data_IF_606614008893
#
_entry.id   IF_606614008893
#
_cell.length_a   1.000
_cell.length_b   1.000
_cell.length_c   1.000
_cell.angle_alpha   90.00
_cell.angle_beta   90.00
_cell.angle_gamma   90.00
#
_symmetry.space_group_name_H-M   'P 1'
#
loop_
_entity.id
_entity.type
_entity.pdbx_description
1 polymer ?
#
# COMPACT_ATOMS: atom_id res chain seq x y z
N UNK A 1 29.66 -24.75 -7.59
CA UNK A 1 29.05 -24.91 -6.59
C UNK A 1 29.15 -24.18 -5.25
N UNK A 2 28.35 -23.05 -4.78
CA UNK A 2 28.19 -22.66 -4.01
C UNK A 2 27.65 -23.23 -2.82
N UNK A 3 28.69 -23.59 -1.67
CA UNK A 3 27.94 -24.06 -0.62
C UNK A 3 27.11 -22.78 0.24
N UNK A 4 26.10 -23.75 0.20
CA UNK A 4 25.01 -22.51 1.27
C UNK A 4 25.60 -21.97 2.71
N UNK A 5 25.59 -21.67 3.61
CA UNK A 5 25.72 -21.66 5.25
C UNK A 5 25.16 -22.10 5.87
N UNK A 6 25.45 -23.01 6.34
CA UNK A 6 24.65 -24.47 7.44
C UNK A 6 24.50 -23.54 8.60
N UNK A 7 23.12 -22.93 8.75
CA UNK A 7 22.91 -22.34 9.80
C UNK A 7 22.78 -23.13 11.21
N UNK A 8 23.49 -23.04 11.83
CA UNK A 8 23.52 -24.10 13.07
C UNK A 8 22.73 -23.69 14.04
N UNK A 9 21.42 -24.76 13.97
CA UNK A 9 19.97 -24.71 14.00
C UNK A 9 20.18 -24.53 16.16
N UNK A 10 21.26 -24.99 16.86
CA UNK A 10 21.82 -24.36 18.37
C UNK A 10 21.86 -22.70 18.62
N UNK A 11 21.99 -22.07 17.41
CA UNK A 11 22.20 -20.29 17.45
C UNK A 11 20.94 -20.14 16.74
N UNK A 12 20.01 -20.27 16.90
CA UNK A 12 18.53 -19.75 16.75
C UNK A 12 18.02 -19.79 17.99
N UNK A 13 18.01 -18.44 18.19
CA UNK A 13 16.76 -18.05 19.29
C UNK A 13 15.54 -18.17 19.01
N UNK A 14 14.87 -19.13 19.98
CA UNK A 14 13.47 -19.19 19.52
C UNK A 14 12.80 -18.23 19.57
N UNK A 15 11.53 -18.39 19.06
CA UNK A 15 11.07 -17.18 18.01
C UNK A 15 10.32 -16.73 18.73
N UNK A 16 9.32 -17.35 19.91
CA UNK A 16 8.43 -16.94 21.40
C UNK A 16 9.56 -16.55 21.99
N UNK A 17 10.62 -16.32 22.45
CA UNK A 17 11.67 -16.29 23.07
C UNK A 17 11.28 -14.71 23.27
N UNK A 18 11.51 -13.68 24.50
CA UNK A 18 11.48 -12.45 24.99
C UNK A 18 12.27 -11.35 24.05
N UNK A 19 12.90 -12.04 23.97
CA UNK A 19 14.08 -11.03 22.81
C UNK A 19 13.96 -11.21 21.56
N UNK A 20 13.99 -12.50 20.51
CA UNK A 20 12.96 -12.95 19.42
C UNK A 20 12.13 -11.55 19.17
N UNK A 21 11.21 -11.56 20.24
CA UNK A 21 9.44 -10.65 20.04
C UNK A 21 9.79 -9.29 20.09
N UNK A 22 11.14 -8.87 20.87
CA UNK A 22 11.57 -7.74 20.73
C UNK A 22 12.28 -7.01 19.21
N UNK A 23 12.91 -7.86 19.37
CA UNK A 23 13.62 -7.74 17.66
C UNK A 23 12.68 -7.60 16.47
N UNK A 24 11.71 -9.12 16.55
CA UNK A 24 10.55 -8.59 15.85
C UNK A 24 9.97 -7.30 15.55
N UNK A 25 9.57 -7.11 16.62
CA UNK A 25 8.73 -5.41 16.94
C UNK A 25 9.40 -4.43 16.34
N UNK A 26 10.75 -4.50 16.86
CA UNK A 26 11.39 -2.95 16.03
C UNK A 26 12.05 -3.28 14.81
N UNK A 27 11.96 -4.34 14.16
CA UNK A 27 11.60 -4.24 12.48
C UNK A 27 10.29 -4.28 12.00
N UNK A 28 9.43 -5.02 12.66
CA UNK A 28 8.19 -4.42 11.93
C UNK A 28 7.83 -2.86 12.08
N UNK A 29 8.37 -2.04 13.46
CA UNK A 29 8.40 -0.05 13.27
C UNK A 29 9.42 0.51 12.04
N UNK A 30 10.66 -0.37 11.72
CA UNK A 30 11.95 0.28 10.86
C UNK A 30 10.94 -0.23 9.34
N UNK A 31 10.54 -1.15 9.22
CA UNK A 31 9.74 -1.79 7.83
C UNK A 31 8.56 -0.64 7.38
N UNK A 32 8.03 -0.61 8.84
CA UNK A 32 6.69 0.35 8.62
C UNK A 32 6.71 1.79 7.88
N UNK A 33 7.79 2.16 9.36
CA UNK A 33 8.47 3.49 9.24
C UNK A 33 9.32 4.15 7.48
N UNK A 34 9.70 2.69 6.74
CA UNK A 34 10.56 2.80 5.58
C UNK A 34 9.34 3.14 4.76
N UNK A 35 8.49 2.09 4.80
CA UNK A 35 7.02 1.86 3.61
C UNK A 35 6.72 3.84 3.76
N UNK A 36 6.19 4.11 5.09
CA UNK A 36 5.81 5.91 4.95
C UNK A 36 6.78 6.54 4.22
N UNK A 37 8.22 6.46 4.62
CA UNK A 37 8.86 7.13 4.04
C UNK A 37 9.11 7.29 2.65
N UNK A 38 8.70 6.34 2.19
CA UNK A 38 8.72 5.94 0.49
C UNK A 38 7.26 6.29 -0.33
N UNK A 39 6.21 6.33 1.04
CA UNK A 39 4.51 6.46 0.09
C UNK A 39 4.63 8.02 -0.59
N UNK A 40 4.18 8.19 -1.63
CA UNK A 40 4.02 9.15 -2.73
C UNK A 40 2.48 9.88 -2.34
N UNK A 41 2.84 11.01 -2.44
CA UNK A 41 1.47 11.84 -1.86
C UNK A 41 0.61 11.88 -3.28
N UNK A 42 -0.34 11.34 -3.13
CA UNK A 42 -1.46 11.20 -4.46
C UNK A 42 -1.33 12.46 -5.14
N UNK A 43 -1.72 13.46 -4.45
CA UNK A 43 -1.70 15.23 -5.37
C UNK A 43 -0.55 15.22 -5.78
N UNK A 44 0.43 14.44 -5.58
CA UNK A 44 1.50 14.91 -6.90
C UNK A 44 2.00 14.26 -7.59
N UNK A 45 2.80 14.36 -8.70
CA UNK A 45 3.31 13.61 -9.80
C UNK A 45 3.94 12.45 -9.01
N UNK A 46 3.63 11.08 -9.65
CA UNK A 46 4.26 10.43 -9.05
C UNK A 46 5.93 9.73 -9.90
N UNK A 47 7.05 9.96 -8.81
CA UNK A 47 8.47 10.12 -9.51
C UNK A 47 9.01 8.69 -10.12
N UNK A 48 8.90 7.79 -9.52
CA UNK A 48 9.29 6.40 -10.04
C UNK A 48 7.39 5.68 -10.85
N UNK A 49 8.15 4.68 -11.29
CA UNK A 49 7.38 3.72 -11.94
C UNK A 49 7.27 2.42 -11.62
N UNK A 50 6.10 1.83 -11.77
CA UNK A 50 6.13 0.32 -11.13
C UNK A 50 5.04 -0.32 -12.30
N UNK A 51 6.03 -1.05 -12.79
CA UNK A 51 5.18 -1.63 -14.63
C UNK A 51 5.07 -2.74 -13.63
N UNK A 52 3.51 -3.25 -14.42
CA UNK A 52 2.85 -5.03 -14.32
C UNK A 52 3.64 -5.45 -15.37
N UNK A 53 4.15 -6.56 -14.70
CA UNK A 53 4.72 -8.07 -15.59
C UNK A 53 3.57 -8.64 -16.13
N UNK A 54 2.55 -9.03 -15.53
CA UNK A 54 1.66 -9.88 -15.48
C UNK A 54 -0.02 -9.06 -16.18
N UNK A 55 -0.38 -9.86 -16.97
CA UNK A 55 -1.89 -9.64 -16.98
C UNK A 55 -2.99 -9.54 -15.59
N UNK A 56 -3.57 -8.56 -15.30
CA UNK A 56 -4.32 -8.22 -13.84
C UNK A 56 -5.13 -7.46 -13.69
N UNK A 57 -5.83 -7.12 -12.83
CA UNK A 57 -6.98 -5.99 -12.44
C UNK A 57 -6.67 -5.24 -11.16
N UNK A 58 -6.73 -4.04 -11.56
CA UNK A 58 -6.24 -3.28 -10.32
C UNK A 58 -7.83 -2.64 -9.75
N UNK A 59 -7.58 -2.66 -8.20
CA UNK A 59 -9.03 -2.39 -7.73
C UNK A 59 -8.71 -0.53 -6.83
N UNK A 60 -9.69 0.18 -7.28
CA UNK A 60 -8.91 1.41 -7.52
C UNK A 60 -10.45 1.83 -6.26
N UNK A 61 -10.22 1.84 -5.15
CA UNK A 61 -11.06 2.53 -4.09
C UNK A 61 -11.85 4.17 -4.12
N UNK A 62 -12.82 4.09 -4.20
CA UNK A 62 -13.64 5.10 -4.09
C UNK A 62 -13.69 5.95 -2.94
N UNK A 63 -13.84 5.35 -1.99
CA UNK A 63 -13.29 5.80 -0.23
C UNK A 63 -12.75 5.57 0.32
N UNK A 64 -12.28 6.45 1.50
CA UNK A 64 -11.34 5.61 2.65
C UNK A 64 -12.22 4.46 2.96
N UNK A 65 -11.05 3.67 3.54
CA UNK A 65 -11.54 1.92 3.16
C UNK A 65 -12.81 1.18 2.83
N UNK A 66 -12.77 1.61 1.41
CA UNK A 66 -13.80 1.37 -0.04
C UNK A 66 -14.99 1.19 0.34
N UNK A 67 -15.49 2.23 1.21
CA UNK A 67 -16.70 2.22 2.06
C UNK A 67 -18.00 2.35 0.95
N UNK A 68 -17.40 3.11 -0.24
CA UNK A 68 -18.57 3.29 -1.19
C UNK A 68 -18.16 2.64 -2.71
N UNK A 69 -17.51 1.57 -2.73
CA UNK A 69 -17.21 0.52 -3.24
C UNK A 69 -15.61 1.00 -3.87
N UNK A 70 -15.52 0.23 -5.00
CA UNK A 70 -13.69 0.03 -5.69
C UNK A 70 -14.58 0.35 -7.20
N UNK A 71 -13.73 0.93 -8.08
CA UNK A 71 -13.31 1.08 -9.53
C UNK A 71 -12.74 -0.37 -9.86
N UNK A 72 -13.14 -1.28 -10.89
CA UNK A 72 -12.07 -2.35 -11.24
C UNK A 72 -11.39 -1.69 -12.46
N UNK A 73 -9.78 -1.95 -12.90
CA UNK A 73 -9.68 -1.37 -14.18
C UNK A 73 -8.58 -3.06 -14.44
N UNK A 74 -8.62 -3.80 -15.87
CA UNK A 74 -8.01 -4.52 -16.24
C UNK A 74 -6.67 -3.83 -16.71
N UNK A 75 -5.50 -4.27 -16.18
CA UNK A 75 -4.07 -4.22 -16.13
C UNK A 75 -3.10 -4.61 -17.36
N UNK A 76 -2.59 -4.40 -18.56
CA UNK A 76 -2.38 -5.25 -19.31
C UNK A 76 -0.18 -5.40 -18.76
N UNK A 77 0.50 -6.24 -19.09
CA UNK A 77 1.94 -6.25 -19.19
C UNK A 77 2.58 -4.98 -19.61
N UNK A 78 3.03 -4.24 -19.38
CA UNK A 78 3.88 -2.98 -19.16
C UNK A 78 3.09 -1.48 -18.73
N UNK A 79 1.62 -1.64 -18.06
CA UNK A 79 1.32 -0.52 -17.97
C UNK A 79 1.90 -0.42 -16.61
N UNK A 80 1.95 1.42 -16.53
CA UNK A 80 2.81 2.10 -15.23
C UNK A 80 1.66 2.26 -14.32
N UNK A 81 1.87 1.32 -12.79
CA UNK A 81 0.93 1.59 -11.90
C UNK A 81 0.33 2.62 -11.42
N UNK A 82 1.79 3.29 -11.47
CA UNK A 82 1.73 4.60 -10.50
C UNK A 82 1.02 6.11 -11.25
N UNK A 83 1.54 5.92 -12.94
CA UNK A 83 0.82 6.33 -13.55
C UNK A 83 -0.58 6.80 -13.95
N UNK A 84 -0.94 5.72 -13.50
CA UNK A 84 -2.40 4.75 -13.75
C UNK A 84 -3.38 5.50 -12.57
N UNK A 85 -2.74 5.13 -11.51
CA UNK A 85 -3.26 5.60 -9.90
C UNK A 85 -3.98 6.83 -10.03
N UNK A 86 -2.67 8.10 -10.57
CA UNK A 86 -2.42 9.13 -10.09
C UNK A 86 -3.26 9.73 -11.44
N UNK A 87 -3.50 9.23 -12.41
CA UNK A 87 -4.32 9.75 -13.61
C UNK A 87 -5.74 9.70 -12.92
N UNK A 88 -6.30 8.62 -11.85
CA UNK A 88 -7.39 8.01 -11.72
C UNK A 88 -8.07 9.44 -11.04
N UNK A 89 -6.94 9.58 -9.84
CA UNK A 89 -7.41 10.08 -8.60
C UNK A 89 -7.45 11.81 -8.92
N UNK A 90 -6.63 12.19 -9.65
CA UNK A 90 -6.26 13.37 -10.04
C UNK A 90 -7.74 13.91 -10.82
N UNK A 91 -8.48 12.95 -11.81
CA UNK A 91 -9.95 13.33 -11.90
C UNK A 91 -11.32 13.80 -11.30
N UNK A 92 -11.66 15.24 -11.59
CA UNK A 92 -12.49 16.07 -11.52
C UNK A 92 -13.85 15.14 -11.19
N UNK A 93 -14.36 14.79 -10.32
CA UNK A 93 -15.88 14.52 -9.70
C UNK A 93 -17.13 15.44 -10.01
N UNK A 94 -18.03 14.72 -10.47
CA UNK A 94 -19.21 15.75 -11.04
C UNK A 94 -20.16 16.11 -9.98
N UNK A 95 -19.84 17.33 -9.46
CA UNK A 95 -20.60 17.66 -7.97
C UNK A 95 -21.93 16.73 -7.81
N UNK A 96 -22.62 16.59 -9.00
CA UNK A 96 -23.85 15.67 -9.10
C UNK A 96 -23.96 14.02 -8.67
N UNK A 97 -22.98 13.78 -8.33
CA UNK A 97 -22.42 12.23 -8.49
C UNK A 97 -21.99 12.34 -6.92
N UNK A 98 -21.71 13.07 -6.59
CA UNK A 98 -20.98 13.47 -5.09
C UNK A 98 -21.74 12.83 -4.09
N UNK A 99 -21.54 11.54 -3.24
CA UNK A 99 -22.43 11.57 -1.90
C UNK A 99 -22.13 10.67 -0.86
N UNK A 100 -20.49 10.99 -0.93
CA UNK A 100 -19.52 11.06 0.09
C UNK A 100 -18.83 11.88 0.44
N UNK A 101 -18.49 11.65 2.23
CA UNK A 101 -17.20 12.76 2.53
C UNK A 101 -16.45 12.97 1.87
N UNK A 102 -16.00 14.45 1.39
CA UNK A 102 -15.10 15.21 1.10
C UNK A 102 -14.18 15.49 2.51
N UNK A 103 -12.64 14.81 2.36
CA UNK A 103 -11.78 14.98 3.45
C UNK A 103 -10.87 16.53 3.25
N UNK A 104 -10.86 17.03 2.01
CA UNK A 104 -9.84 18.04 2.08
C UNK A 104 -10.20 19.59 1.52
N UNK A 105 -11.56 19.81 1.37
CA UNK A 105 -12.33 21.08 0.96
C UNK A 105 -13.76 21.44 1.20
N UNK A 106 -14.32 22.63 1.33
CA UNK A 106 -15.39 22.99 1.14
C UNK A 106 -15.61 24.34 0.23
N UNK A 107 -14.31 24.75 -0.54
CA UNK A 107 -13.96 25.95 -0.94
C UNK A 107 -14.20 25.86 -2.77
N UNK A 108 -15.34 25.49 -3.07
CA UNK A 108 -15.93 25.61 -4.33
C UNK A 108 -14.92 25.26 -5.91
N UNK A 109 -14.19 24.53 -5.44
CA UNK A 109 -13.27 24.01 -6.59
C UNK A 109 -13.63 22.45 -6.47
N UNK A 110 -13.60 22.09 -7.90
CA UNK A 110 -14.27 21.24 -8.27
C UNK A 110 -13.54 19.38 -7.94
N UNK A 111 -14.41 19.10 -6.70
CA UNK A 111 -13.58 18.38 -5.63
C UNK A 111 -13.20 16.78 -6.88
N UNK A 112 -11.78 16.28 -6.63
CA UNK A 112 -11.25 15.06 -7.15
C UNK A 112 -11.54 14.09 -6.77
N UNK A 113 -11.09 12.62 -7.00
CA UNK A 113 -11.78 11.64 -6.60
C UNK A 113 -10.89 11.00 -5.25
N UNK A 114 -9.08 11.75 -5.38
CA UNK A 114 -8.86 11.85 -4.06
C UNK A 114 -9.05 11.99 -2.69
N UNK A 115 -9.35 12.83 -2.75
CA UNK A 115 -9.82 14.04 -1.85
C UNK A 115 -11.11 12.85 -0.93
N UNK A 116 -11.85 12.42 -1.29
CA UNK A 116 -12.25 11.05 -0.75
C UNK A 116 -11.75 9.50 0.43
N UNK A 117 -10.65 9.90 -0.13
CA UNK A 117 -9.45 8.59 0.42
C UNK A 117 -8.73 8.85 1.85
N UNK A 118 -8.94 10.56 2.00
CA UNK A 118 -8.61 11.18 3.55
C UNK A 118 -8.10 12.16 3.07
N UNK A 119 -7.63 12.70 4.02
CA UNK A 119 -7.16 14.11 4.46
C UNK A 119 -5.88 14.05 3.39
N UNK A 120 -5.37 13.22 4.11
CA UNK A 120 -3.72 12.94 3.03
C UNK A 120 -3.21 11.75 2.80
N UNK A 121 -3.70 10.93 1.58
CA UNK A 121 -3.94 9.83 1.30
C UNK A 121 -2.61 10.04 0.55
N UNK A 122 -1.41 8.74 0.85
CA UNK A 122 -0.60 8.45 -0.15
C UNK A 122 -0.80 7.09 -0.16
N UNK A 123 0.27 6.52 -1.55
CA UNK A 123 0.52 5.39 -1.75
C UNK A 123 1.84 5.16 -1.48
N UNK A 124 1.54 3.84 -0.46
CA UNK A 124 2.79 2.77 -0.16
C UNK A 124 3.46 1.76 -1.02
N UNK A 125 2.57 1.39 -1.47
CA UNK A 125 3.20 0.11 -2.85
C UNK A 125 1.61 0.03 -3.51
N UNK A 126 2.24 -1.67 -3.75
CA UNK A 126 0.74 -2.53 -4.21
C UNK A 126 0.89 -4.31 -3.41
N UNK A 127 -0.04 -4.84 -3.56
CA UNK A 127 -0.32 -5.91 -2.99
C UNK A 127 -0.75 -7.00 -4.67
N UNK A 128 -0.19 -8.16 -5.15
CA UNK A 128 -0.74 -8.67 -6.03
C UNK A 128 -1.00 -9.95 -5.60
N UNK A 129 -2.21 -10.05 -5.79
CA UNK A 129 -2.70 -11.61 -5.21
C UNK A 129 -2.38 -12.43 -6.24
N UNK A 130 -2.30 -13.79 -5.75
CA UNK A 130 -2.25 -15.62 -6.45
C UNK A 130 -2.90 -15.57 -7.94
N UNK A 131 -4.10 -14.19 -8.00
CA UNK A 131 -5.30 -14.21 -9.07
C UNK A 131 -4.96 -13.00 -9.94
N UNK A 132 -4.09 -12.17 -9.58
CA UNK A 132 -3.63 -11.20 -10.45
C UNK A 132 -4.24 -10.05 -9.93
N UNK A 133 -5.07 -10.07 -8.72
CA UNK A 133 -5.84 -9.11 -8.37
C UNK A 133 -4.61 -7.72 -7.58
N UNK A 134 -4.43 -6.45 -8.21
CA UNK A 134 -3.96 -5.55 -7.60
C UNK A 134 -4.32 -4.54 -7.23
N UNK A 135 -4.36 -4.87 -5.37
CA UNK A 135 -4.53 -3.86 -4.80
C UNK A 135 -3.46 -2.69 -3.78
N UNK A 136 -4.17 -1.55 -3.79
CA UNK A 136 -3.11 -0.65 -3.57
C UNK A 136 -2.83 -0.62 -2.18
N UNK A 137 -1.61 -0.06 -1.43
CA UNK A 137 -1.54 -0.45 -0.05
C UNK A 137 -1.39 1.44 -0.15
N UNK A 138 -2.36 1.75 0.84
CA UNK A 138 -2.77 3.07 1.60
C UNK A 138 -2.11 3.39 2.75
N UNK A 139 -1.45 4.33 2.55
CA UNK A 139 -1.25 5.58 3.96
C UNK A 139 -1.70 6.61 3.58
N UNK A 140 -2.28 7.01 5.24
CA UNK A 140 -3.04 8.57 5.14
C UNK A 140 -2.11 8.94 6.35
N UNK A 141 -1.18 10.31 5.85
CA UNK A 141 0.01 10.61 7.13
C UNK A 141 -0.79 11.31 8.00
N UNK A 142 -2.10 12.32 7.75
CA UNK A 142 -2.89 13.17 8.36
C UNK A 142 -3.48 12.28 9.58
N UNK A 143 -4.16 10.93 9.21
CA UNK A 143 -4.47 10.20 9.91
C UNK A 143 -4.17 8.84 10.78
N UNK A 144 -2.38 9.06 10.28
CA UNK A 144 -1.65 8.13 10.85
C UNK A 144 -1.92 6.63 10.73
N UNK A 145 -2.82 6.56 9.32
CA UNK A 145 -3.21 5.04 9.47
C UNK A 145 -3.03 4.39 8.01
N UNK A 146 -2.80 3.02 8.18
CA UNK A 146 -2.36 2.28 6.56
C UNK A 146 -3.86 1.32 6.54
N UNK A 147 -4.06 1.09 4.87
CA UNK A 147 -5.33 0.53 4.70
C UNK A 147 -5.16 -0.20 3.28
N UNK A 148 -5.87 -0.94 3.27
CA UNK A 148 -6.07 -2.10 2.15
C UNK A 148 -7.36 -2.24 1.69
N UNK A 149 -8.28 -1.82 0.72
CA UNK A 149 -9.17 -2.40 0.74
C UNK A 149 -9.95 -1.99 1.45
N UNK A 150 -10.86 -2.77 2.21
CA UNK A 150 -11.94 -2.45 3.63
C UNK A 150 -11.33 -2.60 4.60
N UNK A 151 -9.61 -3.10 4.73
CA UNK A 151 -9.31 -2.95 5.84
C UNK A 151 -8.45 -2.40 6.29
N UNK A 152 -7.94 -2.24 7.61
CA UNK A 152 -6.95 -1.89 7.47
C UNK A 152 -5.15 -3.50 7.70
N UNK A 153 -4.60 -2.91 7.12
CA UNK A 153 -3.37 -3.27 6.99
C UNK A 153 -2.08 -3.43 7.30
N UNK A 154 -1.56 -4.02 8.21
CA UNK A 154 0.22 -4.54 8.55
C UNK A 154 1.33 -4.54 8.08
N UNK A 155 2.38 -4.52 8.00
CA UNK A 155 3.86 -5.16 7.44
C UNK A 155 3.40 -6.56 8.10
N UNK A 156 3.46 -7.61 7.77
CA UNK A 156 3.79 -8.96 8.39
C UNK A 156 5.46 -9.25 7.65
N UNK A 157 6.02 -10.33 9.10
CA UNK A 157 7.61 -10.03 9.01
C UNK A 157 7.51 -11.81 9.11
N UNK A 158 8.79 -11.89 8.52
CA UNK A 158 9.15 -13.18 8.51
C UNK A 158 10.76 -13.05 8.98
N UNK A 159 11.26 -14.53 9.73
CA UNK A 159 12.90 -14.39 9.87
C UNK A 159 12.78 -15.22 8.78
N UNK A 160 14.07 -14.95 8.04
CA UNK A 160 15.04 -15.50 7.04
C UNK A 160 16.02 -16.09 7.31
N UNK A 161 16.81 -16.65 8.86
CA UNK A 161 17.32 -16.72 9.13
C UNK A 161 18.83 -15.63 9.67
N UNK A 162 18.51 -14.65 9.03
CA UNK A 162 19.33 -13.67 9.14
C UNK A 162 18.99 -12.43 9.55
N UNK A 163 17.94 -11.99 8.76
CA UNK A 163 16.87 -10.57 9.23
C UNK A 163 15.17 -10.90 9.00
N UNK A 164 14.82 -9.75 9.84
CA UNK A 164 13.54 -9.46 9.76
C UNK A 164 13.18 -9.23 8.40
N UNK A 165 12.47 -9.99 7.49
CA UNK A 165 11.71 -9.81 6.21
C UNK A 165 10.41 -9.31 5.95
N UNK A 166 9.66 -7.87 5.20
CA UNK A 166 8.81 -8.61 4.95
C UNK A 166 8.52 -9.78 4.08
N UNK A 167 7.12 -9.94 4.52
CA UNK A 167 6.55 -11.22 3.77
C UNK A 167 5.39 -10.11 2.14
N UNK A 168 6.79 -10.34 1.17
CA UNK A 168 5.53 -10.09 0.18
C UNK A 168 4.65 -11.54 -0.15
N UNK A 169 3.32 -11.32 0.62
CA UNK A 169 2.29 -11.87 0.14
C UNK A 169 1.99 -11.72 -1.34
#
# INVERSE_FOLDING_TARGET
>A
MKTEPVVDPALLIPEDSPQAQREKKGALQTITEHRRAFAWELARWPLEKCVVWNHGRIHLPRSYLSRDGEDIRTVRPGTDLNYLVHSHYIEAMDPKTITTVNYVRGDNIAAKRHEFLGPNPRVAGYFIDVDGDIQIKWWDSFLNDQWLGSQKWTAEIAWNGEKWLEKNA
#
